data_IF_336663479654
#
_entry.id   IF_336663479654
#
_cell.length_a   1.000
_cell.length_b   1.000
_cell.length_c   1.000
_cell.angle_alpha   90.00
_cell.angle_beta   90.00
_cell.angle_gamma   90.00
#
_symmetry.space_group_name_H-M   'P 1'
#
loop_
_entity.id
_entity.type
_entity.pdbx_description
1 polymer ?
#
# COMPACT_ATOMS: atom_id res chain seq x y z
N UNK A 1 -12.78 -8.37 57.53
CA UNK A 1 -11.96 -8.87 56.95
C UNK A 1 -11.60 -10.06 56.47
N UNK A 2 -11.50 -9.82 55.03
CA UNK A 2 -11.40 -11.32 54.15
C UNK A 2 -10.00 -11.48 53.37
N UNK A 3 -9.18 -12.38 54.60
CA UNK A 3 -8.11 -13.18 53.79
C UNK A 3 -8.11 -13.47 52.52
N UNK A 4 -7.17 -12.05 51.68
CA UNK A 4 -7.17 -12.61 50.04
C UNK A 4 -6.02 -13.77 49.85
N UNK A 5 -6.17 -14.64 49.19
CA UNK A 5 -5.55 -15.71 49.20
C UNK A 5 -4.28 -15.53 47.83
N UNK A 6 -3.66 -15.53 48.18
CA UNK A 6 -2.68 -15.53 47.00
C UNK A 6 -2.50 -16.77 45.79
N UNK A 7 -3.17 -16.53 45.15
CA UNK A 7 -2.80 -17.49 43.62
C UNK A 7 -1.15 -17.48 42.94
N UNK A 8 -0.67 -18.83 43.24
CA UNK A 8 0.71 -18.19 42.18
C UNK A 8 0.15 -18.15 40.92
N UNK A 9 0.76 -16.75 40.08
CA UNK A 9 1.39 -16.42 38.67
C UNK A 9 2.38 -17.24 38.08
N UNK A 10 1.84 -18.62 37.12
CA UNK A 10 3.71 -19.22 36.57
C UNK A 10 3.80 -18.36 35.46
N UNK A 11 5.10 -17.60 36.59
CA UNK A 11 6.03 -16.90 35.27
C UNK A 11 6.26 -17.75 34.59
N UNK A 12 6.13 -17.94 33.37
CA UNK A 12 6.72 -18.28 32.35
C UNK A 12 7.42 -17.28 31.84
N UNK A 13 8.46 -16.25 32.62
CA UNK A 13 9.59 -15.60 32.05
C UNK A 13 10.70 -16.43 31.65
N UNK A 14 11.69 -16.33 30.54
CA UNK A 14 12.69 -16.44 30.13
C UNK A 14 13.17 -17.83 29.30
N UNK A 15 12.95 -18.24 28.15
CA UNK A 15 14.07 -19.14 27.54
C UNK A 15 15.41 -19.56 27.68
N UNK A 16 15.71 -20.85 28.28
CA UNK A 16 16.96 -21.09 28.14
C UNK A 16 18.15 -20.73 27.28
N UNK A 17 19.32 -20.82 27.62
CA UNK A 17 20.05 -20.22 26.58
C UNK A 17 20.60 -21.83 26.29
N UNK A 18 20.06 -21.91 24.65
CA UNK A 18 20.66 -23.15 23.86
C UNK A 18 21.90 -22.83 23.46
N UNK A 19 22.54 -23.49 23.55
CA UNK A 19 23.84 -24.23 23.04
C UNK A 19 23.67 -24.35 21.52
N UNK A 20 24.14 -23.46 20.75
CA UNK A 20 24.01 -23.87 18.85
C UNK A 20 24.12 -25.57 18.41
N UNK A 21 23.34 -25.85 17.72
CA UNK A 21 23.31 -26.36 16.37
C UNK A 21 21.77 -26.16 15.70
N UNK A 22 22.71 -26.10 14.19
CA UNK A 22 22.01 -25.40 13.08
C UNK A 22 20.57 -26.03 12.98
N UNK A 23 19.37 -25.37 13.20
CA UNK A 23 18.12 -26.40 12.58
C UNK A 23 17.55 -25.55 11.90
N UNK A 24 17.68 -25.98 10.85
CA UNK A 24 16.61 -25.99 9.66
C UNK A 24 15.41 -24.81 9.83
N UNK A 25 15.12 -23.64 9.22
CA UNK A 25 14.01 -22.77 9.61
C UNK A 25 12.95 -23.18 9.19
N UNK A 26 11.99 -24.07 9.95
CA UNK A 26 11.11 -24.80 10.49
C UNK A 26 9.80 -23.41 10.23
N UNK A 27 9.36 -22.69 9.35
CA UNK A 27 8.72 -21.81 9.46
C UNK A 27 7.58 -22.56 9.90
N UNK A 28 6.71 -21.21 10.91
CA UNK A 28 5.30 -22.40 12.06
C UNK A 28 4.23 -22.37 11.17
N UNK A 29 4.53 -23.35 10.57
CA UNK A 29 3.00 -24.36 10.18
C UNK A 29 2.35 -24.26 11.64
N UNK A 30 1.02 -24.26 11.50
CA UNK A 30 -0.05 -24.34 12.28
C UNK A 30 -0.10 -25.21 13.34
N UNK A 31 -0.48 -24.70 14.67
CA UNK A 31 -0.49 -25.66 16.02
C UNK A 31 -0.96 -26.74 15.50
N UNK A 32 -1.01 -27.87 15.43
CA UNK A 32 -1.50 -29.01 15.15
C UNK A 32 -3.10 -29.13 16.14
N UNK A 33 -3.27 -28.34 17.49
CA UNK A 33 -5.14 -28.22 17.58
C UNK A 33 -5.19 -27.34 17.97
N UNK A 34 -6.00 -26.29 17.39
CA UNK A 34 -7.11 -25.29 17.72
C UNK A 34 -7.38 -25.04 16.50
N UNK A 35 -8.61 -24.43 16.39
CA UNK A 35 -8.87 -23.99 15.19
C UNK A 35 -8.74 -23.01 14.19
N UNK A 36 -8.05 -23.04 12.97
CA UNK A 36 -7.22 -21.78 12.39
C UNK A 36 -7.84 -20.63 12.53
N UNK A 37 -7.11 -19.30 13.52
CA UNK A 37 -7.83 -18.18 13.44
C UNK A 37 -8.07 -17.47 12.01
N UNK A 38 -9.38 -17.02 11.83
CA UNK A 38 -9.89 -16.91 10.52
C UNK A 38 -8.72 -15.50 10.23
N UNK A 39 -8.71 -15.30 9.06
CA UNK A 39 -7.81 -13.84 8.69
C UNK A 39 -8.51 -13.28 8.76
N UNK A 40 -7.73 -11.56 9.56
CA UNK A 40 -8.27 -11.13 9.42
C UNK A 40 -8.97 -9.98 8.49
N UNK A 41 -10.25 -9.59 8.33
CA UNK A 41 -10.94 -8.54 7.51
C UNK A 41 -11.26 -7.60 7.59
N UNK A 42 -10.63 -6.54 7.25
CA UNK A 42 -10.65 -4.75 7.28
C UNK A 42 -12.47 -4.79 7.10
N UNK A 43 -13.14 -4.00 7.56
CA UNK A 43 -14.51 -3.36 7.82
C UNK A 43 -14.36 -2.74 5.95
N UNK A 44 -15.56 -2.46 5.15
CA UNK A 44 -15.47 -1.63 4.01
C UNK A 44 -15.09 -0.30 4.26
N UNK A 45 -14.65 0.27 3.49
CA UNK A 45 -14.52 1.77 3.49
C UNK A 45 -13.03 1.68 4.59
N UNK A 46 -12.19 1.26 5.73
CA UNK A 46 -11.23 0.96 6.17
C UNK A 46 -10.11 1.23 5.34
N UNK A 47 -9.95 0.24 4.39
CA UNK A 47 -8.79 0.51 3.31
C UNK A 47 -8.90 1.44 2.29
N UNK A 48 -9.89 1.69 2.33
CA UNK A 48 -10.27 2.90 1.01
C UNK A 48 -9.58 4.31 1.85
N UNK A 49 -9.79 4.69 2.97
CA UNK A 49 -9.49 5.74 3.99
C UNK A 49 -8.13 5.60 3.85
N UNK A 50 -7.33 4.33 4.26
CA UNK A 50 -6.28 4.69 4.49
C UNK A 50 -5.42 4.71 3.22
N UNK A 51 -5.93 4.75 2.20
CA UNK A 51 -5.50 3.98 0.96
C UNK A 51 -5.47 6.30 0.43
N UNK A 52 -6.42 6.84 0.44
CA UNK A 52 -7.03 8.33 0.30
C UNK A 52 -5.92 9.05 0.90
N UNK A 53 -5.63 8.84 2.30
CA UNK A 53 -4.27 9.71 3.14
C UNK A 53 -2.85 8.88 3.04
N UNK A 54 -2.84 7.64 1.99
CA UNK A 54 -1.58 7.67 1.50
C UNK A 54 -1.33 8.44 0.42
N UNK A 55 -2.20 8.44 -1.05
CA UNK A 55 -2.15 9.18 -1.82
C UNK A 55 -2.07 10.55 -1.82
N UNK A 56 -3.33 11.12 -1.06
CA UNK A 56 -2.77 12.54 -0.70
C UNK A 56 -1.57 13.18 -0.11
N UNK A 57 -0.68 12.18 0.85
CA UNK A 57 0.38 12.43 1.55
C UNK A 57 1.75 12.21 0.54
N UNK A 58 1.42 11.41 -0.09
CA UNK A 58 2.59 11.13 -1.40
C UNK A 58 2.16 11.55 -2.37
N UNK A 59 2.99 11.63 -3.65
CA UNK A 59 3.02 12.39 -4.73
C UNK A 59 3.40 10.89 -5.98
N UNK A 60 3.47 10.01 -5.92
CA UNK A 60 3.56 8.46 -6.32
C UNK A 60 2.57 8.79 -7.83
N UNK A 61 3.47 8.40 -9.12
CA UNK A 61 2.28 8.55 -10.09
C UNK A 61 1.04 7.02 -9.60
N UNK A 62 -0.02 7.10 -10.30
CA UNK A 62 -0.99 6.61 -9.70
C UNK A 62 -1.03 5.55 -11.07
N UNK A 63 -0.64 6.14 -11.97
CA UNK A 63 -0.71 4.72 -13.22
C UNK A 63 1.00 4.96 -13.57
N UNK A 64 1.10 3.45 -13.79
CA UNK A 64 2.58 2.82 -14.01
C UNK A 64 2.84 3.68 -15.75
N UNK A 65 4.28 4.33 -15.56
CA UNK A 65 4.53 4.84 -16.37
C UNK A 65 5.02 4.39 -18.08
N UNK A 66 5.21 3.15 -18.39
CA UNK A 66 5.25 2.44 -19.26
C UNK A 66 3.89 2.19 -20.25
N UNK A 67 3.07 1.97 -19.33
CA UNK A 67 1.83 1.55 -20.27
C UNK A 67 1.21 3.06 -20.66
N UNK A 68 1.37 4.20 -20.08
CA UNK A 68 0.99 5.48 -19.92
C UNK A 68 1.59 5.70 -21.17
N UNK A 69 2.95 5.90 -21.54
CA UNK A 69 3.86 5.83 -22.29
C UNK A 69 3.54 5.63 -23.62
N UNK A 70 3.39 4.26 -23.67
CA UNK A 70 2.70 3.49 -24.90
C UNK A 70 1.36 3.67 -25.46
N UNK A 71 0.71 4.29 -24.73
CA UNK A 71 -0.62 5.14 -25.22
C UNK A 71 -0.40 6.36 -25.33
N UNK A 72 0.15 7.37 -25.00
CA UNK A 72 0.73 8.69 -25.35
C UNK A 72 1.00 8.47 -26.96
N UNK A 73 2.06 7.50 -27.03
CA UNK A 73 2.69 7.12 -28.54
C UNK A 73 1.86 6.85 -29.41
N UNK A 74 1.05 5.90 -29.10
CA UNK A 74 -0.05 5.50 -29.78
C UNK A 74 -1.09 6.70 -31.04
N UNK A 75 -1.46 7.49 -29.75
CA UNK A 75 -2.60 8.42 -30.13
C UNK A 75 -1.67 9.49 -30.76
N UNK A 76 -0.02 9.57 -30.76
CA UNK A 76 0.48 10.46 -31.21
C UNK A 76 1.02 10.50 -32.66
N UNK A 77 1.13 9.06 -32.96
CA UNK A 77 0.91 8.60 -34.10
C UNK A 77 0.68 8.53 -35.49
N UNK A 78 -1.25 8.69 -34.68
CA UNK A 78 -2.19 9.00 -35.47
C UNK A 78 -2.03 10.82 -35.49
N UNK A 79 -1.67 11.41 -35.59
CA UNK A 79 -1.09 12.59 -35.76
C UNK A 79 -0.01 12.96 -36.64
N UNK A 80 1.04 12.20 -36.20
CA UNK A 80 2.23 12.45 -37.07
C UNK A 80 3.13 11.23 -36.98
N UNK A 81 3.53 10.93 -37.90
CA UNK A 81 4.39 9.83 -37.63
C UNK A 81 6.19 9.87 -36.92
N UNK A 82 6.61 11.13 -37.18
CA UNK A 82 8.29 11.22 -37.01
C UNK A 82 8.15 12.31 -35.52
N UNK A 83 7.41 11.94 -34.42
CA UNK A 83 7.21 12.64 -33.31
C UNK A 83 8.32 11.94 -32.41
N UNK A 84 9.69 12.91 -31.83
CA UNK A 84 10.50 12.37 -31.25
C UNK A 84 10.20 13.36 -29.85
N UNK A 85 9.61 11.93 -28.94
CA UNK A 85 9.72 12.41 -27.52
C UNK A 85 10.91 12.58 -26.16
N UNK A 86 11.33 13.41 -25.97
CA UNK A 86 12.44 13.60 -24.54
C UNK A 86 12.26 13.03 -23.69
N UNK A 87 13.68 12.23 -23.25
CA UNK A 87 13.26 11.47 -22.02
C UNK A 87 13.20 12.11 -20.89
N UNK A 88 13.31 13.67 -20.70
CA UNK A 88 12.94 14.42 -19.87
C UNK A 88 11.62 14.22 -19.00
N UNK A 89 10.60 13.82 -19.62
CA UNK A 89 9.47 13.05 -19.71
C UNK A 89 9.11 11.39 -18.80
N UNK A 90 10.77 11.27 -18.97
CA UNK A 90 11.05 9.11 -18.63
C UNK A 90 11.47 9.20 -17.47
N UNK A 91 12.71 10.24 -17.17
CA UNK A 91 13.60 9.83 -16.03
C UNK A 91 13.59 11.06 -15.16
N UNK A 92 12.25 10.94 -14.58
CA UNK A 92 11.61 11.49 -12.86
C UNK A 92 11.81 9.82 -12.31
N UNK A 93 12.89 9.33 -12.33
CA UNK A 93 13.09 8.24 -11.01
C UNK A 93 14.19 9.39 -10.08
N UNK A 94 13.34 9.74 -9.06
CA UNK A 94 13.73 10.94 -8.21
C UNK A 94 13.44 12.57 -9.11
N UNK A 95 12.17 13.24 -7.94
CA UNK A 95 12.29 14.36 -7.68
C UNK A 95 11.66 15.45 -8.93
N UNK A 96 10.42 15.18 -9.01
CA UNK A 96 9.57 16.39 -9.13
C UNK A 96 9.19 17.05 -10.36
N UNK A 97 8.05 17.08 -11.08
CA UNK A 97 7.61 17.77 -11.66
C UNK A 97 6.66 18.13 -13.08
N UNK A 98 6.99 16.59 -13.65
CA UNK A 98 6.07 16.89 -15.15
C UNK A 98 5.13 15.56 -15.59
N UNK A 99 5.31 14.81 -15.17
CA UNK A 99 4.56 13.49 -15.51
C UNK A 99 3.06 13.61 -14.47
N UNK A 100 2.71 14.08 -13.83
CA UNK A 100 1.60 14.21 -13.19
C UNK A 100 0.52 15.63 -13.66
N UNK A 101 0.81 16.09 -14.83
CA UNK A 101 -0.36 16.98 -15.24
C UNK A 101 -1.36 16.58 -15.79
N UNK A 102 -1.56 14.99 -16.35
CA UNK A 102 -2.57 14.25 -16.92
C UNK A 102 -3.68 13.81 -15.05
N UNK A 103 -2.36 13.16 -14.15
CA UNK A 103 -3.23 12.65 -12.90
C UNK A 103 -3.44 13.53 -11.97
N UNK A 104 -2.99 15.01 -12.18
CA UNK A 104 -3.17 15.89 -11.55
C UNK A 104 -5.32 16.99 -11.74
N UNK A 105 -5.25 16.93 -13.23
CA UNK A 105 -6.12 16.81 -13.59
C UNK A 105 -7.43 15.82 -13.75
N UNK A 106 -7.09 14.68 -13.15
CA UNK A 106 -8.26 13.50 -13.11
C UNK A 106 -8.31 13.53 -11.90
N UNK A 107 -7.26 13.79 -10.50
CA UNK A 107 -7.59 13.84 -9.67
C UNK A 107 -8.33 15.13 -9.08
N UNK A 108 -8.01 16.26 -10.37
CA UNK A 108 -8.85 17.82 -9.90
C UNK A 108 -10.29 17.59 -9.98
N UNK A 109 -10.69 16.70 -11.35
CA UNK A 109 -11.80 16.66 -11.54
C UNK A 109 -13.01 15.79 -10.40
N UNK A 110 -12.04 14.70 -10.10
CA UNK A 110 -12.50 13.26 -8.83
C UNK A 110 -12.98 14.44 -7.25
N UNK A 111 -12.21 15.05 -7.16
CA UNK A 111 -12.53 15.78 -6.26
C UNK A 111 -13.88 17.13 -6.17
N UNK A 112 -13.92 17.68 -7.54
CA UNK A 112 -14.61 18.46 -7.84
C UNK A 112 -16.36 18.02 -7.45
N UNK A 113 -16.24 16.72 -8.24
CA UNK A 113 -17.39 15.63 -8.76
C UNK A 113 -17.87 15.29 -6.92
N UNK A 114 -16.59 14.66 -5.91
CA UNK A 114 -17.19 14.96 -4.81
C UNK A 114 -17.51 15.75 -3.85
N UNK A 115 -17.11 17.02 -3.89
CA UNK A 115 -18.06 17.78 -3.74
C UNK A 115 -19.10 18.23 -3.91
N UNK A 116 -19.43 18.45 -5.48
CA UNK A 116 -20.65 18.51 -5.81
C UNK A 116 -21.64 17.57 -5.07
N UNK A 117 -21.76 16.01 -5.14
CA UNK A 117 -22.46 15.39 -4.65
C UNK A 117 -22.69 15.39 -3.19
N UNK A 118 -21.33 16.29 -3.00
CA UNK A 118 -21.95 16.56 -1.03
C UNK A 118 -22.44 17.64 -0.78
N UNK A 119 -22.86 18.55 -1.74
CA UNK A 119 -23.53 19.81 -1.50
C UNK A 119 -25.25 19.51 -2.00
N UNK A 120 -25.86 18.32 -1.66
CA UNK A 120 -27.13 18.10 -2.42
C UNK A 120 -27.72 17.41 -1.24
#
# INVERSE_FOLDING_TARGET
MARTKQTARKSTGGKAPRKQLATKAARKSAPATGGVKKPHRYRPGTVALREIRRYQKSTELLIRKLPFQRLVREIAQDFKTDLRFQSSERACGGKNGKDGLGEAHLSGKLRNTQIRQASV
#
